data_IF_070810323169
#
_entry.id   IF_070810323169
#
_cell.length_a   1.000
_cell.length_b   1.000
_cell.length_c   1.000
_cell.angle_alpha   90.00
_cell.angle_beta   90.00
_cell.angle_gamma   90.00
#
_symmetry.space_group_name_H-M   'P 1'
#
loop_
_entity.id
_entity.type
_entity.pdbx_description
1 polymer ?
#
# COMPACT_ATOMS: atom_id res chain seq x y z
N UNK A 1 22.85 -21.42 -67.32
CA UNK A 1 21.52 -22.66 -67.60
C UNK A 1 21.31 -22.97 -65.85
N UNK A 2 20.22 -22.30 -65.33
CA UNK A 2 19.55 -22.66 -64.23
C UNK A 2 20.30 -23.34 -62.59
N UNK A 3 19.18 -22.81 -61.69
CA UNK A 3 18.09 -22.98 -61.76
C UNK A 3 17.25 -21.74 -60.41
N UNK A 4 16.11 -21.45 -60.19
CA UNK A 4 15.73 -20.52 -60.10
C UNK A 4 15.06 -21.11 -58.40
N UNK A 5 14.89 -19.92 -57.40
CA UNK A 5 13.86 -20.37 -56.24
C UNK A 5 13.54 -21.47 -55.32
N UNK A 6 13.86 -21.24 -54.44
CA UNK A 6 12.49 -21.80 -52.88
C UNK A 6 12.73 -20.71 -51.84
N UNK A 7 11.60 -20.15 -52.18
CA UNK A 7 10.96 -19.72 -50.40
C UNK A 7 10.44 -20.71 -49.30
N UNK A 8 10.88 -20.66 -48.36
CA UNK A 8 10.85 -21.12 -47.18
C UNK A 8 9.40 -19.78 -46.66
N UNK A 9 8.21 -20.75 -46.37
CA UNK A 9 7.95 -19.68 -45.38
C UNK A 9 7.85 -20.18 -44.00
N UNK A 10 8.48 -19.70 -43.53
CA UNK A 10 8.91 -20.41 -42.23
C UNK A 10 7.95 -19.29 -40.99
N UNK A 11 6.67 -19.84 -40.53
CA UNK A 11 6.28 -19.70 -38.74
C UNK A 11 6.21 -18.26 -38.56
N UNK A 12 5.21 -17.53 -38.99
CA UNK A 12 4.20 -16.74 -37.67
C UNK A 12 5.09 -17.24 -36.42
N UNK A 13 6.19 -16.33 -35.54
CA UNK A 13 6.33 -16.70 -34.63
C UNK A 13 5.19 -15.86 -33.93
N UNK A 14 3.99 -16.64 -32.90
CA UNK A 14 2.90 -16.16 -32.06
C UNK A 14 3.64 -15.69 -30.60
N UNK A 15 4.13 -14.17 -30.82
CA UNK A 15 3.99 -13.55 -30.16
C UNK A 15 3.23 -13.64 -28.93
N UNK A 16 3.59 -14.80 -28.11
CA UNK A 16 3.02 -14.58 -26.20
C UNK A 16 3.43 -13.47 -25.93
N UNK A 17 2.71 -12.45 -25.95
CA UNK A 17 2.67 -11.22 -24.81
C UNK A 17 1.68 -11.09 -24.06
N UNK A 18 2.51 -11.87 -22.68
CA UNK A 18 1.98 -11.90 -21.58
C UNK A 18 1.72 -10.29 -21.03
N UNK A 19 0.90 -9.58 -21.33
CA UNK A 19 0.12 -8.57 -21.16
C UNK A 19 0.39 -8.27 -19.30
N UNK A 20 1.28 -8.24 -18.75
CA UNK A 20 1.60 -7.98 -17.37
C UNK A 20 0.68 -6.57 -17.07
N UNK A 21 -0.95 -6.88 -17.01
CA UNK A 21 -1.89 -6.30 -16.32
C UNK A 21 -2.30 -6.35 -15.31
N UNK A 22 -1.46 -6.24 -14.49
CA UNK A 22 -1.04 -5.71 -12.84
C UNK A 22 -0.66 -3.99 -12.65
N UNK A 23 -1.58 -3.45 -11.12
CA UNK A 23 -1.33 -2.38 -11.06
C UNK A 23 0.46 -2.07 -10.62
N UNK A 24 0.88 -1.02 -11.45
CA UNK A 24 2.11 -0.93 -11.17
C UNK A 24 2.19 -0.44 -9.57
N UNK A 25 3.18 -1.30 -8.65
CA UNK A 25 3.44 -0.96 -7.37
C UNK A 25 4.11 0.27 -7.82
N UNK A 26 3.91 1.25 -7.62
CA UNK A 26 4.62 2.70 -7.74
C UNK A 26 4.51 3.13 -6.27
N UNK A 27 5.69 3.63 -6.39
CA UNK A 27 5.73 4.58 -4.55
C UNK A 27 4.43 5.22 -4.35
N UNK A 28 3.71 5.08 -3.12
CA UNK A 28 2.46 5.31 -2.86
C UNK A 28 2.50 7.21 -3.00
N UNK A 29 2.25 8.22 -4.10
CA UNK A 29 2.16 9.51 -3.94
C UNK A 29 1.28 10.12 -3.07
N UNK A 30 1.99 11.42 -2.83
CA UNK A 30 1.48 12.38 -1.36
C UNK A 30 -0.10 12.20 -1.18
N UNK A 31 -0.32 11.99 0.16
CA UNK A 31 -2.00 12.24 0.54
C UNK A 31 -2.36 13.89 0.86
N UNK A 32 -3.14 14.31 -0.15
CA UNK A 32 -3.82 15.27 -0.13
C UNK A 32 -4.68 15.75 1.22
N UNK A 33 -3.89 16.83 1.15
CA UNK A 33 -4.03 17.58 3.23
C UNK A 33 -4.10 16.84 4.03
N UNK A 34 -2.83 16.14 3.86
CA UNK A 34 -2.44 14.99 5.13
C UNK A 34 -1.09 16.21 5.51
N UNK A 35 -1.19 16.31 7.32
CA UNK A 35 -0.20 17.01 7.86
C UNK A 35 0.34 15.31 8.48
N UNK A 36 1.56 15.66 8.30
CA UNK A 36 2.87 13.99 8.52
C UNK A 36 2.76 14.25 10.03
N UNK A 37 3.40 15.90 10.90
CA UNK A 37 3.06 15.96 12.16
C UNK A 37 2.53 15.84 12.72
N UNK A 38 1.19 16.13 12.45
CA UNK A 38 -0.24 15.80 13.23
C UNK A 38 -0.83 14.45 13.29
N UNK A 39 -0.18 13.72 11.90
CA UNK A 39 -0.28 12.16 11.88
C UNK A 39 0.25 11.68 12.93
N UNK A 40 1.51 11.89 13.09
CA UNK A 40 2.79 11.37 14.08
C UNK A 40 1.95 11.13 15.47
N UNK A 41 1.25 12.36 15.97
CA UNK A 41 0.95 12.43 17.51
C UNK A 41 -0.51 11.76 17.34
N UNK A 42 -1.33 11.45 16.37
CA UNK A 42 -2.42 11.06 16.02
C UNK A 42 -2.42 9.31 16.61
N UNK A 43 -1.27 8.54 16.25
CA UNK A 43 -1.11 7.33 16.21
C UNK A 43 -1.27 7.26 17.73
N UNK A 44 -0.52 7.91 18.72
CA UNK A 44 -0.83 7.55 19.98
C UNK A 44 -2.27 7.94 20.15
N UNK A 45 -2.73 8.97 20.22
CA UNK A 45 -4.14 9.28 20.75
C UNK A 45 -5.11 7.87 19.63
N UNK A 46 -5.12 7.72 18.68
CA UNK A 46 -6.27 6.47 18.49
C UNK A 46 -5.46 5.14 18.62
N UNK A 47 -4.51 5.28 19.74
CA UNK A 47 -4.54 3.98 20.22
C UNK A 47 -3.34 2.54 19.17
N UNK A 48 -2.72 2.92 18.07
CA UNK A 48 -2.34 2.28 17.21
C UNK A 48 -0.97 1.75 17.73
N UNK A 49 -0.23 2.57 18.73
CA UNK A 49 0.96 1.72 19.05
C UNK A 49 0.56 0.80 19.59
N UNK A 50 -0.49 0.24 20.41
CA UNK A 50 -0.43 -0.89 21.15
C UNK A 50 -0.63 -2.12 20.92
N UNK A 51 -0.22 -2.30 19.48
CA UNK A 51 -0.39 -2.90 18.30
C UNK A 51 0.50 -2.91 17.55
N UNK A 52 0.99 -1.96 17.29
CA UNK A 52 2.30 -1.55 16.17
C UNK A 52 3.03 -1.21 16.70
N UNK A 53 4.51 -1.59 16.20
CA UNK A 53 5.88 -0.63 16.40
C UNK A 53 6.03 0.53 15.54
N UNK A 54 6.05 1.50 15.90
CA UNK A 54 5.69 2.60 14.70
C UNK A 54 7.32 3.21 14.75
N UNK A 55 8.02 3.76 13.90
CA UNK A 55 9.15 4.39 14.30
C UNK A 55 8.85 6.00 14.44
N UNK A 56 9.56 6.69 15.15
CA UNK A 56 9.52 8.02 15.58
C UNK A 56 8.27 8.55 16.76
N UNK A 57 7.30 7.27 17.06
CA UNK A 57 6.74 7.50 17.51
C UNK A 57 6.93 6.55 19.36
N UNK A 58 6.39 7.34 20.36
CA UNK A 58 7.08 6.81 21.76
C UNK A 58 6.24 5.73 22.20
N UNK A 59 6.91 4.55 22.68
CA UNK A 59 6.40 3.78 23.50
C UNK A 59 5.19 2.82 22.28
N UNK A 60 5.42 3.24 21.14
CA UNK A 60 5.02 2.18 19.64
C UNK A 60 6.26 1.28 19.47
N UNK A 61 5.80 -0.10 19.98
CA UNK A 61 6.60 -1.07 20.07
C UNK A 61 6.10 -2.64 20.03
N UNK A 62 4.67 -2.10 20.71
CA UNK A 62 3.47 -3.40 20.31
C UNK A 62 3.72 -4.50 19.27
N UNK A 63 3.34 -5.88 19.02
CA UNK A 63 3.26 -6.97 17.99
C UNK A 63 2.17 -7.64 17.57
N UNK A 64 1.45 -7.06 18.04
CA UNK A 64 -0.56 -7.72 17.81
C UNK A 64 -0.48 -7.36 16.61
N UNK A 65 -0.16 -6.41 15.66
CA UNK A 65 -0.14 -5.95 14.11
C UNK A 65 0.97 -6.03 13.84
N UNK A 66 1.55 -6.12 12.46
CA UNK A 66 2.74 -6.50 11.89
C UNK A 66 3.68 -4.92 12.09
N UNK A 67 4.79 -4.58 12.81
CA UNK A 67 5.56 -3.69 12.33
C UNK A 67 5.46 -2.20 11.65
N UNK A 68 4.90 -1.41 11.16
CA UNK A 68 5.22 -0.04 10.08
C UNK A 68 6.35 0.50 10.04
N UNK A 69 7.48 -0.34 10.57
CA UNK A 69 8.51 0.29 9.66
C UNK A 69 8.65 -0.21 7.96
N UNK A 70 9.16 0.88 7.42
CA UNK A 70 9.35 0.79 6.23
C UNK A 70 8.00 1.08 5.27
N UNK A 71 7.32 1.52 5.90
CA UNK A 71 5.60 1.40 5.47
C UNK A 71 5.35 1.63 3.55
N UNK A 72 6.04 3.19 3.42
CA UNK A 72 6.41 3.66 2.08
C UNK A 72 7.00 2.53 0.96
N UNK A 73 7.34 1.54 1.19
CA UNK A 73 7.75 0.22 0.46
C UNK A 73 6.82 -0.52 0.50
N UNK A 74 5.78 -0.87 0.92
CA UNK A 74 5.13 -2.13 0.99
C UNK A 74 4.32 -1.85 -0.43
N UNK A 75 4.29 -2.94 -1.29
CA UNK A 75 2.95 -2.79 -2.02
C UNK A 75 1.48 -3.01 -1.75
N UNK A 76 1.49 -3.58 -0.70
CA UNK A 76 -0.15 -3.91 -0.20
C UNK A 76 -0.02 -3.71 1.56
N UNK A 77 -1.70 -2.92 1.86
CA UNK A 77 -2.35 -2.56 2.98
C UNK A 77 -3.22 -3.85 3.10
N UNK A 78 -3.01 -4.23 4.18
CA UNK A 78 -3.56 -5.87 4.93
C UNK A 78 -3.27 -6.82 3.83
N UNK A 79 -2.48 -6.98 3.10
CA UNK A 79 -2.27 -8.29 2.08
C UNK A 79 -3.52 -7.65 0.80
N UNK A 80 -4.50 -6.79 0.74
CA UNK A 80 -5.25 -7.05 0.35
C UNK A 80 -5.59 -5.92 -0.85
N UNK A 81 -5.19 -4.58 -0.29
CA UNK A 81 -5.66 -3.22 -0.87
C UNK A 81 -4.13 -2.44 -1.42
N UNK A 82 -3.79 -2.42 -2.51
CA UNK A 82 -2.73 -1.92 -3.40
C UNK A 82 -2.30 -0.37 -2.25
N UNK A 83 -1.21 -0.14 -2.00
CA UNK A 83 -0.42 0.85 -0.83
C UNK A 83 -1.03 2.42 -2.10
N UNK A 84 -1.44 2.68 -1.20
CA UNK A 84 -1.64 4.00 -2.30
C UNK A 84 -2.26 5.06 -0.87
N UNK A 85 -2.28 6.41 -1.45
CA UNK A 85 -3.50 7.44 0.18
C UNK A 85 -4.52 7.36 0.11
N UNK A 86 -5.52 6.84 -1.40
CA UNK A 86 -6.53 6.47 -0.95
C UNK A 86 -7.14 5.52 0.15
N UNK A 87 -6.71 4.19 -0.43
CA UNK A 87 -6.57 2.80 0.39
C UNK A 87 -6.23 3.08 1.57
N UNK A 88 -5.19 3.55 1.98
CA UNK A 88 -4.37 3.72 3.47
C UNK A 88 -5.34 5.00 3.43
N UNK A 89 -6.31 5.78 3.85
CA UNK A 89 -7.35 6.22 4.10
C UNK A 89 -8.48 5.59 4.60
N UNK A 90 -8.90 4.65 3.52
CA UNK A 90 -9.66 4.04 3.70
C UNK A 90 -9.45 2.87 4.82
N UNK A 91 -8.56 2.22 4.39
CA UNK A 91 -7.84 0.68 5.43
C UNK A 91 -7.77 1.81 6.93
N UNK A 92 -7.12 3.28 7.13
CA UNK A 92 -7.27 3.33 8.53
C UNK A 92 -8.85 3.84 9.20
N UNK A 93 -9.79 4.11 8.29
CA UNK A 93 -11.48 4.42 9.16
C UNK A 93 -11.83 3.38 9.14
N UNK A 94 -12.11 1.72 8.18
CA UNK A 94 -12.56 1.06 7.85
C UNK A 94 -12.53 -0.51 7.99
N UNK A 95 -11.08 -0.55 8.62
CA UNK A 95 -10.71 -1.79 8.36
C UNK A 95 -11.29 -3.26 8.52
N UNK A 96 -13.32 -3.36 8.97
CA UNK A 96 -13.37 -4.20 8.70
C UNK A 96 -14.22 -4.20 7.85
N UNK A 97 -14.66 -2.99 7.19
CA UNK A 97 -15.35 -3.38 5.42
C UNK A 97 -14.31 -3.57 4.67
N UNK A 98 -12.73 -3.12 5.26
CA UNK A 98 -11.84 -4.12 4.06
C UNK A 98 -11.46 -5.43 4.09
N UNK A 99 -11.57 -6.33 5.29
CA UNK A 99 -10.96 -7.08 5.56
C UNK A 99 -11.87 -7.50 7.08
N UNK A 100 -13.41 -7.88 7.14
CA UNK A 100 -13.92 -8.82 7.67
C UNK A 100 -13.32 -9.97 8.67
N UNK A 101 -13.35 -9.31 9.56
CA UNK A 101 -13.04 -10.20 11.41
C UNK A 101 -11.11 -10.18 11.35
N UNK A 102 -10.96 -8.64 10.81
CA UNK A 102 -9.39 -8.20 10.93
C UNK A 102 -9.14 -7.88 12.10
N UNK A 103 -7.83 -8.12 12.90
CA UNK A 103 -7.50 -7.70 14.84
C UNK A 103 -7.71 -6.64 14.36
N UNK A 104 -7.74 -5.75 13.80
CA UNK A 104 -7.66 -3.98 13.62
C UNK A 104 -9.07 -3.67 13.58
N UNK A 105 -9.32 -3.00 14.74
CA UNK A 105 -10.74 -2.36 15.01
C UNK A 105 -10.92 -1.16 14.15
N UNK A 106 -12.42 -0.70 13.73
CA UNK A 106 -12.95 0.16 13.64
C UNK A 106 -12.68 1.04 14.57
N UNK A 107 -11.62 1.93 14.68
CA UNK A 107 -11.02 3.54 15.92
C UNK A 107 -11.99 4.34 15.72
N UNK A 108 -13.11 4.41 14.96
CA UNK A 108 -13.36 5.69 14.62
C UNK A 108 -12.87 7.06 13.77
N UNK A 109 -11.61 6.72 13.39
CA UNK A 109 -10.95 7.76 12.89
C UNK A 109 -11.47 8.73 11.72
N UNK A 110 -11.28 9.75 12.02
CA UNK A 110 -12.19 11.02 10.90
C UNK A 110 -11.45 11.12 9.49
N UNK A 111 -12.03 11.53 8.68
CA UNK A 111 -11.32 11.71 7.69
C UNK A 111 -10.09 12.43 7.13
N UNK A 112 -9.81 13.32 7.72
CA UNK A 112 -8.92 14.22 8.05
C UNK A 112 -7.80 13.79 8.93
N UNK A 113 -8.23 13.19 10.18
CA UNK A 113 -7.15 12.36 11.02
C UNK A 113 -6.70 10.98 10.25
N UNK A 114 -7.06 9.98 9.49
CA UNK A 114 -6.80 9.20 8.62
C UNK A 114 -5.89 10.02 7.35
N UNK A 115 -6.06 11.00 6.62
CA UNK A 115 -5.13 11.93 6.11
C UNK A 115 -3.95 12.29 6.76
N UNK A 116 -3.65 12.44 7.54
CA UNK A 116 -3.08 13.00 8.20
C UNK A 116 -1.72 11.57 8.87
N UNK A 117 -2.78 10.60 9.74
CA UNK A 117 -1.78 9.70 9.70
C UNK A 117 -1.49 9.01 8.46
N UNK A 118 -2.06 8.95 7.87
CA UNK A 118 -1.69 8.31 5.69
C UNK A 118 -0.60 8.83 5.98
N UNK A 119 -0.61 10.39 5.84
CA UNK A 119 0.40 10.91 5.32
C UNK A 119 1.87 10.82 6.18
N UNK A 120 1.93 10.49 7.43
CA UNK A 120 3.27 10.59 8.32
C UNK A 120 3.35 8.95 8.19
N UNK A 121 2.44 7.62 7.69
CA UNK A 121 2.88 5.90 7.40
C UNK A 121 3.62 6.29 6.14
N UNK A 122 3.28 6.92 4.95
CA UNK A 122 3.84 7.53 3.99
C UNK A 122 4.88 7.86 3.85
N UNK A 123 6.02 8.41 4.68
CA UNK A 123 6.88 9.21 4.98
C UNK A 123 8.15 8.16 5.43
N UNK A 124 7.17 6.88 5.83
CA UNK A 124 8.56 5.80 6.68
C UNK A 124 8.91 4.84 5.33
N UNK A 125 9.93 4.98 5.61
CA UNK A 125 11.18 4.64 4.51
C UNK A 125 11.64 2.79 5.03
#
# INVERSE_FOLDING_TARGET
MSPAAMRLPAACALVFALAACGPALTTPGPVPYGRPERGQALINQYGCASCHTVPGVREADALVGPPLNSFARRGYIAGELVNNAGNLVRWIRHPQAVEPGTAMPDLGVTEQDARDIAAYLLTLE
#
